data_IF_395493052356
#
_entry.id   IF_395493052356
#
_cell.length_a   1.000
_cell.length_b   1.000
_cell.length_c   1.000
_cell.angle_alpha   90.00
_cell.angle_beta   90.00
_cell.angle_gamma   90.00
#
_symmetry.space_group_name_H-M   'P 1'
#
loop_
_entity.id
_entity.type
_entity.pdbx_description
1 polymer ?
#
# COMPACT_ATOMS: atom_id res chain seq x y z
N UNK A 1 5.77 18.76 -20.11
CA UNK A 1 4.68 18.44 -18.77
C UNK A 1 4.94 16.73 -18.88
N UNK A 2 5.21 16.32 -18.10
CA UNK A 2 5.19 14.85 -18.08
C UNK A 2 3.29 14.70 -17.44
N UNK A 3 2.67 13.67 -18.52
CA UNK A 3 1.32 13.53 -18.42
C UNK A 3 1.06 12.09 -17.87
N UNK A 4 0.86 11.42 -16.65
CA UNK A 4 0.19 10.17 -16.34
C UNK A 4 -0.70 9.18 -17.22
N UNK A 5 -0.01 8.51 -17.80
CA UNK A 5 -0.72 7.54 -18.79
C UNK A 5 -1.77 6.99 -18.22
N UNK A 6 -2.87 6.71 -18.56
CA UNK A 6 -4.14 5.93 -17.94
C UNK A 6 -3.47 4.24 -18.61
N UNK A 7 -3.80 3.40 -17.59
CA UNK A 7 -3.19 1.94 -17.40
C UNK A 7 -4.13 1.03 -18.72
N UNK A 8 -3.98 0.12 -19.28
CA UNK A 8 -2.52 -0.72 -18.64
C UNK A 8 -1.44 -0.31 -19.71
N UNK A 9 -0.26 -0.54 -18.99
CA UNK A 9 0.61 -0.01 -19.59
C UNK A 9 0.82 -0.69 -20.93
N UNK A 10 1.73 -0.83 -21.87
CA UNK A 10 1.88 -1.59 -22.88
C UNK A 10 2.72 -2.33 -22.54
N UNK A 11 2.28 -3.81 -22.66
CA UNK A 11 2.36 -5.34 -22.16
C UNK A 11 4.41 -5.57 -22.72
N UNK A 12 5.14 -4.98 -23.99
CA UNK A 12 6.40 -5.14 -24.11
C UNK A 12 6.79 -5.13 -23.46
N UNK A 13 6.33 -3.59 -22.57
CA UNK A 13 7.26 -2.89 -21.28
C UNK A 13 7.57 -3.54 -19.70
N UNK A 14 6.51 -4.73 -19.67
CA UNK A 14 6.20 -5.63 -18.26
C UNK A 14 6.57 -7.36 -18.79
N UNK A 15 6.42 -7.49 -20.06
CA UNK A 15 6.47 -8.91 -20.45
C UNK A 15 7.80 -9.30 -20.73
N UNK A 16 9.47 -8.91 -20.38
CA UNK A 16 10.55 -9.12 -20.66
C UNK A 16 10.64 -10.00 -19.64
N UNK A 17 11.72 -10.72 -20.07
CA UNK A 17 12.56 -12.18 -20.08
C UNK A 17 13.16 -11.63 -18.03
N UNK A 18 13.83 -10.39 -17.76
CA UNK A 18 13.90 -10.41 -16.48
C UNK A 18 12.85 -10.43 -15.98
N UNK A 19 11.56 -9.82 -16.16
CA UNK A 19 10.66 -8.93 -15.47
C UNK A 19 9.56 -10.55 -14.86
N UNK A 20 10.13 -11.79 -15.78
CA UNK A 20 9.04 -12.60 -15.51
C UNK A 20 9.62 -14.32 -15.13
N UNK A 21 11.59 -13.67 -15.40
CA UNK A 21 11.58 -14.54 -14.35
C UNK A 21 11.50 -14.12 -12.95
N UNK A 22 11.45 -12.86 -12.87
CA UNK A 22 11.35 -12.05 -10.94
C UNK A 22 10.18 -12.48 -10.62
N UNK A 23 9.44 -12.54 -11.30
CA UNK A 23 7.84 -12.76 -11.28
C UNK A 23 7.38 -14.14 -10.67
N UNK A 24 8.04 -15.20 -11.72
CA UNK A 24 8.16 -16.43 -11.33
C UNK A 24 9.01 -16.97 -9.80
N UNK A 25 9.98 -15.97 -10.18
CA UNK A 25 10.75 -16.34 -7.84
C UNK A 25 9.78 -15.68 -7.23
N UNK A 26 8.76 -14.38 -7.09
CA UNK A 26 8.04 -13.50 -6.54
C UNK A 26 6.81 -15.05 -6.24
N UNK A 27 6.24 -15.49 -6.84
CA UNK A 27 4.95 -15.89 -7.72
C UNK A 27 5.62 -17.59 -6.80
N UNK A 28 6.55 -17.78 -6.30
CA UNK A 28 6.97 -19.45 -5.72
C UNK A 28 7.06 -19.22 -4.06
N UNK A 29 8.00 -18.12 -4.29
CA UNK A 29 7.27 -17.90 -2.67
C UNK A 29 6.73 -17.37 -2.23
N UNK A 30 5.30 -16.32 -2.66
CA UNK A 30 4.31 -16.50 -2.06
C UNK A 30 3.88 -17.48 -1.90
N UNK A 31 3.80 -18.31 -2.84
CA UNK A 31 2.78 -19.69 -2.77
C UNK A 31 3.13 -20.78 -1.34
N UNK A 32 4.51 -20.66 -1.26
CA UNK A 32 5.34 -21.34 -0.24
C UNK A 32 4.67 -20.82 1.33
N UNK A 33 4.81 -18.99 1.37
CA UNK A 33 4.51 -18.91 2.13
C UNK A 33 2.59 -18.98 2.52
N UNK A 34 1.74 -18.79 1.12
CA UNK A 34 0.67 -19.24 1.99
C UNK A 34 0.11 -20.73 2.24
N UNK A 35 1.19 -21.64 1.52
CA UNK A 35 1.04 -23.37 1.71
C UNK A 35 1.21 -22.92 3.43
N UNK A 36 2.48 -22.52 3.85
CA UNK A 36 2.84 -22.80 5.02
C UNK A 36 2.04 -21.64 5.77
N UNK A 37 1.52 -20.75 5.70
CA UNK A 37 0.26 -20.08 6.82
C UNK A 37 -0.89 -20.94 7.07
N UNK A 38 -1.18 -21.63 6.13
CA UNK A 38 -2.54 -22.57 6.31
C UNK A 38 -2.02 -23.84 7.44
N UNK A 39 -0.96 -24.49 7.56
CA UNK A 39 -0.49 -25.10 8.02
C UNK A 39 -0.80 -24.99 9.94
N UNK A 40 -0.39 -23.73 10.54
CA UNK A 40 -0.32 -23.36 11.46
C UNK A 40 -1.48 -22.94 12.32
N UNK A 41 -1.37 -23.78 13.31
CA UNK A 41 -2.53 -23.63 14.07
C UNK A 41 -3.19 -22.95 15.11
N UNK A 42 -2.47 -21.75 14.70
CA UNK A 42 -3.35 -20.53 15.74
C UNK A 42 -3.05 -19.86 14.31
N UNK A 43 -3.44 -19.20 13.28
CA UNK A 43 -3.42 -18.31 12.73
C UNK A 43 -3.78 -16.92 12.91
N UNK A 44 -4.52 -16.59 14.05
CA UNK A 44 -4.83 -15.03 14.35
C UNK A 44 -3.84 -14.74 14.91
N UNK A 45 -2.50 -15.49 16.10
CA UNK A 45 -1.58 -14.87 15.71
C UNK A 45 -0.63 -14.38 15.48
N UNK A 46 -0.34 -14.95 14.12
CA UNK A 46 0.49 -14.95 13.02
C UNK A 46 0.39 -13.80 12.36
N UNK A 47 -1.46 -14.07 12.02
CA UNK A 47 -1.99 -12.43 11.45
C UNK A 47 -1.63 -11.37 12.14
N UNK A 48 -1.71 -11.00 13.33
CA UNK A 48 -1.88 -10.32 14.58
C UNK A 48 -0.38 -9.47 14.57
N UNK A 49 0.78 -10.38 14.55
CA UNK A 49 1.89 -10.24 14.49
C UNK A 49 2.70 -9.69 13.49
N UNK A 50 2.49 -9.79 11.91
CA UNK A 50 2.61 -9.72 11.11
C UNK A 50 2.12 -8.39 10.83
N UNK A 51 0.73 -8.28 10.64
CA UNK A 51 -0.02 -7.21 10.54
C UNK A 51 1.13 -5.87 11.20
N UNK A 52 1.23 -5.92 12.43
CA UNK A 52 1.43 -5.04 13.49
C UNK A 52 2.95 -4.73 13.07
N UNK A 53 3.69 -5.86 12.57
CA UNK A 53 4.61 -5.53 12.15
C UNK A 53 4.67 -4.63 10.90
N UNK A 54 4.14 -5.16 9.96
CA UNK A 54 3.94 -4.27 9.00
C UNK A 54 3.43 -2.53 8.86
N UNK A 55 2.31 -2.61 9.95
CA UNK A 55 2.00 -0.89 10.20
C UNK A 55 3.50 -0.46 10.57
N UNK A 56 3.97 -0.98 11.55
CA UNK A 56 4.95 -0.43 12.16
C UNK A 56 6.15 0.05 11.24
N UNK A 57 6.56 -0.93 10.04
CA UNK A 57 7.44 -0.13 9.51
C UNK A 57 7.08 0.40 8.45
N UNK A 58 5.68 -0.04 7.74
CA UNK A 58 5.37 0.91 6.93
C UNK A 58 4.68 2.73 7.00
N UNK A 59 4.63 3.03 8.21
CA UNK A 59 4.41 3.81 8.65
C UNK A 59 6.20 4.61 9.04
N UNK A 60 6.97 4.05 9.17
CA UNK A 60 8.48 4.34 9.51
C UNK A 60 9.09 4.28 8.22
N UNK A 61 8.65 4.71 6.86
CA UNK A 61 9.07 4.37 5.91
C UNK A 61 8.54 6.09 5.65
N UNK A 62 7.41 6.56 6.00
CA UNK A 62 7.16 7.82 6.38
C UNK A 62 7.63 8.64 7.42
N UNK A 63 8.88 8.22 8.29
CA UNK A 63 9.38 8.83 9.08
C UNK A 63 8.21 8.59 10.76
N UNK A 64 7.39 7.73 10.80
CA UNK A 64 6.53 7.62 11.45
C UNK A 64 7.23 6.69 12.55
N UNK A 65 7.48 6.97 13.76
CA UNK A 65 8.78 6.13 14.51
C UNK A 65 7.91 5.96 15.96
N UNK A 66 7.83 4.31 15.93
CA UNK A 66 7.29 3.36 17.74
C UNK A 66 8.37 2.83 17.69
N UNK A 67 8.02 2.40 19.40
CA UNK A 67 9.15 1.03 19.77
C UNK A 67 8.03 0.32 19.51
N UNK A 68 8.62 -1.22 19.38
CA UNK A 68 8.01 -2.66 19.82
C UNK A 68 7.65 -2.46 20.99
N UNK A 69 7.90 -2.08 22.28
CA UNK A 69 7.31 -2.01 23.60
C UNK A 69 6.20 -0.92 23.59
N UNK A 70 6.37 0.04 22.94
CA UNK A 70 5.26 1.24 23.22
C UNK A 70 3.71 0.45 22.53
N UNK A 71 4.22 -0.07 21.07
CA UNK A 71 2.81 -0.73 20.31
C UNK A 71 2.30 -2.21 21.11
N UNK A 72 3.56 -2.72 21.60
CA UNK A 72 3.09 -3.99 22.44
C UNK A 72 2.02 -3.38 24.10
N UNK A 73 2.43 -2.56 24.74
CA UNK A 73 1.30 -1.82 25.37
C UNK A 73 0.89 -1.40 25.00
N UNK A 74 0.05 -0.59 24.04
CA UNK A 74 -0.72 -0.47 22.76
C UNK A 74 -2.04 -1.41 22.70
N UNK A 75 -1.50 -2.41 21.76
CA UNK A 75 -1.95 -3.36 21.60
C UNK A 75 -2.95 -4.34 23.15
N UNK A 76 -1.80 -4.62 23.85
CA UNK A 76 -2.60 -5.16 25.56
C UNK A 76 -3.16 -4.17 25.95
N UNK A 77 -3.50 -2.93 26.06
CA UNK A 77 -4.38 -1.93 26.41
C UNK A 77 -3.75 -1.96 28.07
N UNK A 78 -2.51 -1.79 28.07
CA UNK A 78 -1.83 -1.69 29.61
C UNK A 78 -0.92 -0.29 29.53
N UNK A 79 -1.28 0.67 28.22
CA UNK A 79 -0.29 1.89 27.99
C UNK A 79 -1.64 2.84 28.51
N UNK A 80 -1.18 3.82 29.92
CA UNK A 80 -1.65 4.99 30.11
C UNK A 80 -2.12 5.73 29.45
N UNK A 81 -0.84 5.94 28.43
CA UNK A 81 -0.34 6.73 27.41
C UNK A 81 -0.34 6.50 26.71
N UNK A 82 -0.97 6.98 25.29
CA UNK A 82 -0.09 6.72 23.75
C UNK A 82 0.48 7.61 22.82
N UNK A 83 1.26 7.46 22.95
CA UNK A 83 2.01 8.84 22.08
C UNK A 83 1.64 9.06 20.54
N UNK A 84 1.79 9.97 19.94
CA UNK A 84 0.67 10.39 18.11
C UNK A 84 1.07 9.10 17.43
N UNK A 85 2.55 9.03 17.48
CA UNK A 85 3.10 7.77 16.37
C UNK A 85 2.42 6.89 16.39
N UNK A 86 2.53 6.01 17.63
CA UNK A 86 2.06 4.82 18.34
C UNK A 86 0.50 4.55 17.92
N UNK A 87 -0.03 5.83 18.16
CA UNK A 87 -1.72 6.11 17.76
C UNK A 87 -1.75 5.75 16.06
N UNK A 88 -1.03 6.50 15.00
CA UNK A 88 -1.40 6.52 13.57
C UNK A 88 -0.10 4.96 13.11
N UNK A 89 0.58 4.29 13.78
CA UNK A 89 0.69 2.69 13.44
C UNK A 89 -0.38 2.13 13.71
N UNK A 90 -1.48 2.28 15.02
CA UNK A 90 -2.34 1.41 15.43
C UNK A 90 -3.53 1.70 14.09
N UNK A 91 -3.66 2.77 13.51
CA UNK A 91 -4.92 3.48 12.28
C UNK A 91 -4.32 2.40 11.41
N UNK A 92 -3.20 2.41 11.09
CA UNK A 92 -2.40 1.57 9.64
C UNK A 92 -3.22 0.21 9.92
N UNK A 93 -2.69 -0.17 11.42
CA UNK A 93 -3.65 -1.89 11.30
C UNK A 93 -4.81 -1.92 11.03
N UNK A 94 -5.49 -1.02 11.51
CA UNK A 94 -6.95 -0.89 11.64
C UNK A 94 -7.99 -0.20 10.09
N UNK A 95 -6.69 0.25 9.73
CA UNK A 95 -6.86 0.48 7.88
C UNK A 95 -7.16 -0.63 7.44
N UNK A 96 -6.18 -1.32 7.44
CA UNK A 96 -5.40 -2.51 6.99
C UNK A 96 -6.70 -3.70 6.92
N UNK A 97 -6.97 -3.68 8.13
CA UNK A 97 -8.15 -4.69 8.52
C UNK A 97 -9.65 -4.44 8.12
N UNK A 98 -9.79 -3.12 8.24
CA UNK A 98 -11.15 -2.53 7.27
C UNK A 98 -11.07 -2.93 5.98
N UNK A 99 -9.44 -2.83 5.24
CA UNK A 99 -9.52 -3.01 3.80
C UNK A 99 -10.38 -4.41 3.59
N UNK A 100 -8.93 -5.32 4.33
CA UNK A 100 -9.52 -6.78 4.66
C UNK A 100 -10.50 -7.26 4.40
N UNK A 101 -11.97 -6.87 5.35
CA UNK A 101 -12.55 -7.65 5.56
C UNK A 101 -13.99 -6.86 4.36
N UNK A 102 -13.90 -5.55 3.89
CA UNK A 102 -14.77 -5.01 3.26
C UNK A 102 -13.96 -5.89 1.64
N UNK A 103 -12.75 -6.34 1.65
CA UNK A 103 -12.69 -6.79 0.27
C UNK A 103 -13.10 -8.33 0.33
N UNK A 104 -13.14 -9.29 1.85
CA UNK A 104 -14.29 -10.11 1.74
C UNK A 104 -15.28 -9.92 1.74
N UNK A 105 -16.17 -9.25 1.86
CA UNK A 105 -17.70 -9.19 1.69
C UNK A 105 -17.69 -8.92 0.55
N UNK A 106 -16.65 -8.70 -0.79
CA UNK A 106 -17.77 -7.78 -1.47
C UNK A 106 -16.76 -8.50 -3.11
N UNK A 107 -15.43 -8.62 -2.85
CA UNK A 107 -14.67 -9.17 -3.94
C UNK A 107 -14.27 -8.54 -4.84
N UNK A 108 -13.86 -6.94 -4.48
CA UNK A 108 -13.65 -6.32 -5.24
C UNK A 108 -12.65 -4.94 -4.96
N UNK A 109 -12.16 -4.46 -5.09
CA UNK A 109 -11.99 -3.38 -4.54
C UNK A 109 -12.42 -1.68 -4.85
N UNK A 110 -12.99 -1.04 -4.52
CA UNK A 110 -13.65 0.33 -5.25
C UNK A 110 -13.34 1.65 -4.88
N UNK A 111 -13.02 2.71 -5.26
CA UNK A 111 -12.39 4.20 -4.81
C UNK A 111 -12.83 4.45 -3.61
N UNK A 112 -14.59 4.16 -3.17
CA UNK A 112 -14.40 4.08 -1.35
C UNK A 112 -14.19 3.35 -0.87
N UNK A 113 -13.62 1.84 -1.17
CA UNK A 113 -12.77 1.54 -0.07
C UNK A 113 -11.24 2.19 0.07
N UNK A 114 -10.63 2.40 -0.75
CA UNK A 114 -9.72 3.39 -0.90
C UNK A 114 -9.23 4.65 -0.09
N UNK A 115 -10.70 5.12 -0.71
CA UNK A 115 -10.87 6.88 0.45
C UNK A 115 -11.85 5.97 2.11
N UNK A 116 -11.91 5.30 2.43
CA UNK A 116 -12.38 4.65 3.58
C UNK A 116 -10.61 4.02 4.01
N UNK A 117 -10.06 3.62 3.17
CA UNK A 117 -9.04 3.26 4.16
C UNK A 117 -7.74 4.16 4.56
N UNK A 118 -8.20 5.02 3.50
CA UNK A 118 -6.95 6.69 4.02
C UNK A 118 -7.67 7.03 5.09
N UNK A 119 -9.03 7.46 5.24
CA UNK A 119 -9.46 7.91 6.15
C UNK A 119 -9.00 7.25 7.54
N UNK A 120 -9.33 6.16 7.87
CA UNK A 120 -8.56 5.37 8.93
C UNK A 120 -7.15 6.00 9.06
N UNK A 121 -6.67 6.02 8.27
CA UNK A 121 -5.23 5.75 8.33
C UNK A 121 -4.55 7.10 8.82
N UNK A 122 -5.57 8.29 8.30
CA UNK A 122 -4.88 10.05 8.49
C UNK A 122 -6.26 10.48 9.79
N UNK A 123 -7.70 9.77 10.27
CA UNK A 123 -8.27 9.99 10.99
C UNK A 123 -8.84 11.37 10.47
N UNK A 124 -8.90 11.79 9.42
CA UNK A 124 -9.81 12.89 9.05
C UNK A 124 -10.86 12.35 7.37
N UNK A 125 -11.25 13.37 7.31
CA UNK A 125 -12.44 13.66 6.26
C UNK A 125 -12.45 14.00 4.95
N UNK A 126 -11.39 14.74 5.01
CA UNK A 126 -10.66 15.39 3.25
C UNK A 126 -10.59 14.88 2.34
N UNK A 127 -10.49 13.22 2.46
CA UNK A 127 -11.06 12.33 0.91
C UNK A 127 -9.83 13.11 -0.01
N UNK A 128 -10.32 12.97 -1.39
CA UNK A 128 -9.58 13.23 -2.13
C UNK A 128 -9.52 14.33 -2.61
N UNK A 129 -7.83 14.70 -3.01
CA UNK A 129 -7.77 16.14 -2.78
C UNK A 129 -8.32 17.03 -4.39
N UNK A 130 -9.07 18.03 -3.49
CA UNK A 130 -9.44 18.92 -5.16
C UNK A 130 -9.05 20.20 -5.34
N UNK A 131 -7.85 20.46 -4.59
CA UNK A 131 -7.17 22.03 -4.71
C UNK A 131 -5.45 21.82 -5.36
N UNK A 132 -5.36 22.32 -6.36
CA UNK A 132 -4.21 21.99 -6.96
C UNK A 132 -3.06 22.35 -6.08
N UNK A 133 -1.59 22.22 -6.68
CA UNK A 133 -0.45 22.78 -5.74
C UNK A 133 0.56 21.64 -5.01
N UNK A 134 -0.22 20.75 -5.57
CA UNK A 134 0.32 19.58 -4.67
C UNK A 134 1.87 19.09 -5.15
N UNK A 135 2.93 18.84 -5.26
CA UNK A 135 4.63 18.73 -5.08
C UNK A 135 5.27 17.48 -4.61
N UNK A 136 5.67 16.52 -4.59
CA UNK A 136 6.54 15.46 -3.98
C UNK A 136 8.02 16.34 -4.15
N UNK A 137 8.47 16.72 -2.81
CA UNK A 137 9.98 17.38 -2.70
C UNK A 137 10.89 15.94 -2.10
N UNK A 138 12.10 16.49 -2.80
CA UNK A 138 13.10 15.96 -1.79
C UNK A 138 13.34 16.38 -0.53
N UNK A 139 13.16 16.04 0.46
CA UNK A 139 13.58 16.13 1.96
C UNK A 139 14.66 16.76 2.27
N UNK A 140 15.91 16.22 1.35
CA UNK A 140 17.18 16.78 2.14
C UNK A 140 17.63 18.20 1.41
N UNK A 141 16.66 18.07 -0.36
CA UNK A 141 17.27 19.24 -1.60
C UNK A 141 16.24 20.74 -1.68
N UNK A 142 14.98 19.96 -1.04
CA UNK A 142 14.00 21.01 -1.46
C UNK A 142 13.77 20.88 -3.28
N UNK A 143 14.09 19.97 -3.73
CA UNK A 143 13.46 20.21 -5.21
C UNK A 143 12.86 19.70 -5.41
N UNK A 144 11.67 19.64 -6.15
CA UNK A 144 10.80 19.10 -6.77
C UNK A 144 11.18 17.83 -7.57
N UNK A 145 10.86 16.47 -7.28
CA UNK A 145 11.07 15.63 -7.66
C UNK A 145 9.66 15.37 -8.61
N UNK A 146 8.65 15.24 -8.54
CA UNK A 146 7.64 14.62 -9.34
C UNK A 146 6.01 15.77 -8.85
N UNK A 147 5.57 16.52 -10.15
CA UNK A 147 4.31 17.04 -10.03
C UNK A 147 2.95 16.11 -10.32
N UNK A 148 2.36 15.94 -9.32
CA UNK A 148 1.27 14.37 -9.83
C UNK A 148 0.36 15.62 -10.43
N UNK A 149 -1.17 14.56 -10.75
CA UNK A 149 -2.37 15.27 -11.45
C UNK A 149 -2.87 16.86 -10.65
N UNK A 150 -2.89 17.74 -10.83
CA UNK A 150 -3.16 18.53 -10.24
C UNK A 150 -5.02 19.00 -10.01
N UNK A 151 -5.59 18.34 -11.07
CA UNK A 151 -6.87 18.77 -10.80
C UNK A 151 -8.19 17.47 -10.74
N UNK A 152 -9.27 18.34 -10.03
CA UNK A 152 -10.06 16.81 -9.41
C UNK A 152 -10.62 16.11 -10.47
N UNK A 153 -11.02 16.38 -11.54
CA UNK A 153 -11.26 15.69 -12.64
C UNK A 153 -9.93 14.77 -13.26
N UNK A 154 -9.10 14.93 -13.09
CA UNK A 154 -8.11 14.31 -13.90
C UNK A 154 -7.73 13.16 -12.56
N UNK A 155 -7.65 13.13 -11.69
CA UNK A 155 -7.30 12.32 -10.54
C UNK A 155 -8.94 11.54 -10.43
N UNK A 156 -9.64 11.91 -10.65
CA UNK A 156 -11.08 11.01 -10.58
C UNK A 156 -11.02 9.91 -11.75
N UNK A 157 -10.60 10.70 -12.82
CA UNK A 157 -10.56 9.79 -14.06
C UNK A 157 -9.34 8.73 -13.76
N UNK A 158 -8.26 9.16 -13.46
CA UNK A 158 -7.10 8.08 -13.16
C UNK A 158 -7.33 7.44 -12.06
N UNK A 159 -8.03 7.60 -11.46
CA UNK A 159 -8.51 6.28 -9.94
C UNK A 159 -9.46 5.54 -10.90
N UNK A 160 -10.21 6.28 -11.30
CA UNK A 160 -11.49 5.27 -12.03
C UNK A 160 -10.57 4.66 -13.41
N UNK A 161 -9.77 4.77 -13.57
CA UNK A 161 -8.78 3.65 -14.97
C UNK A 161 -7.73 2.81 -13.45
N UNK A 162 -7.44 3.18 -12.47
CA UNK A 162 -6.54 2.46 -12.09
C UNK A 162 -7.74 1.42 -11.32
N UNK A 163 -8.95 1.74 -10.85
CA UNK A 163 -9.56 0.29 -9.93
C UNK A 163 -9.99 -0.66 -10.84
N UNK A 164 -10.97 0.13 -12.40
CA UNK A 164 -11.06 -0.60 -13.96
C UNK A 164 -9.68 -2.28 -13.49
N UNK A 165 -8.72 -1.28 -13.70
CA UNK A 165 -7.49 -1.95 -13.90
C UNK A 165 -6.92 -2.86 -12.74
N UNK A 166 -6.98 -2.17 -11.63
CA UNK A 166 -7.09 -2.90 -10.48
C UNK A 166 -7.86 -4.68 -10.04
N UNK A 167 -8.96 -3.97 -10.62
CA UNK A 167 -10.00 -5.55 -10.61
C UNK A 167 -10.16 -6.14 -11.99
N UNK A 168 -9.85 -5.66 -13.01
CA UNK A 168 -10.09 -6.89 -14.02
C UNK A 168 -8.67 -8.62 -13.66
N UNK A 169 -9.42 -9.09 -15.05
CA UNK A 169 -8.84 -10.40 -14.47
C UNK A 169 -7.61 -11.02 -14.26
N UNK A 170 -6.81 -9.98 -14.94
CA UNK A 170 -5.22 -10.12 -15.27
C UNK A 170 -4.81 -10.30 -13.30
N UNK A 171 -4.18 -11.25 -12.94
CA UNK A 171 -3.09 -11.79 -11.84
C UNK A 171 -2.09 -11.77 -11.50
N UNK A 172 -1.45 -11.07 -12.39
CA UNK A 172 0.10 -11.13 -12.55
C UNK A 172 0.85 -10.37 -11.36
N UNK A 173 1.77 -10.76 -10.77
CA UNK A 173 2.96 -9.85 -9.97
C UNK A 173 3.62 -8.52 -10.40
N UNK A 174 3.66 -8.69 -11.92
CA UNK A 174 4.32 -7.29 -12.51
C UNK A 174 3.22 -6.27 -12.46
N UNK A 175 1.56 -6.93 -12.88
CA UNK A 175 0.52 -6.13 -12.50
C UNK A 175 0.12 -4.94 -11.06
N UNK A 176 1.08 -5.92 -9.89
CA UNK A 176 0.90 -5.08 -9.10
C UNK A 176 1.80 -3.93 -8.53
N UNK A 177 3.02 -4.70 -9.05
CA UNK A 177 4.10 -3.44 -9.44
C UNK A 177 3.85 -2.17 -10.11
N UNK A 178 3.05 -2.40 -11.21
CA UNK A 178 2.25 -1.49 -11.90
C UNK A 178 1.36 -0.47 -11.46
N UNK A 179 0.77 -1.12 -10.69
CA UNK A 179 -0.26 -0.67 -9.89
C UNK A 179 0.35 0.70 -9.15
N UNK A 180 1.00 -0.50 -7.61
CA UNK A 180 1.90 0.37 -7.09
C UNK A 180 2.17 1.93 -7.33
N UNK A 181 3.35 2.08 -8.17
CA UNK A 181 3.73 2.73 -9.28
C UNK A 181 2.39 3.97 -9.45
N UNK A 182 1.84 3.39 -10.31
CA UNK A 182 0.28 4.26 -10.57
C UNK A 182 -0.06 4.90 -9.79
N UNK A 183 -0.94 4.17 -8.20
CA UNK A 183 -1.26 5.07 -7.47
C UNK A 183 -0.67 5.83 -6.39
N UNK A 184 0.87 5.49 -6.39
CA UNK A 184 2.10 6.52 -6.17
C UNK A 184 1.66 7.91 -6.52
N UNK A 185 1.81 8.21 -8.40
CA UNK A 185 1.57 8.62 -9.30
C UNK A 185 0.92 9.83 -9.04
N UNK A 186 -0.51 9.23 -9.08
CA UNK A 186 -1.65 9.79 -9.25
C UNK A 186 -1.64 10.63 -7.88
N UNK A 187 -1.57 10.46 -7.07
CA UNK A 187 -0.90 11.21 -5.48
C UNK A 187 -2.80 11.52 -5.06
N UNK A 188 -3.31 10.69 -4.69
CA UNK A 188 -4.63 11.15 -4.48
C UNK A 188 -5.00 12.07 -3.43
N UNK A 189 -4.84 12.03 -2.19
CA UNK A 189 -4.66 12.47 -0.99
C UNK A 189 -3.37 13.48 -0.65
N UNK A 190 -4.02 14.43 0.22
CA UNK A 190 -3.26 15.09 0.74
C UNK A 190 -2.37 14.83 1.68
N UNK A 191 -2.52 14.08 2.19
CA UNK A 191 -1.64 12.91 3.52
C UNK A 191 -2.21 11.20 3.26
N UNK A 192 -1.10 10.48 3.54
CA UNK A 192 -1.45 9.09 4.06
C UNK A 192 -1.34 8.46 2.11
N UNK A 193 -1.15 8.58 1.29
CA UNK A 193 -0.99 7.65 -0.07
C UNK A 193 0.05 6.60 0.07
N UNK A 194 1.29 6.77 0.91
CA UNK A 194 2.14 5.53 0.67
C UNK A 194 1.60 4.83 1.30
N UNK A 195 1.13 4.68 2.91
CA UNK A 195 1.01 4.26 2.96
C UNK A 195 -0.50 3.08 2.74
N UNK A 196 -1.53 4.16 2.09
CA UNK A 196 -2.69 3.60 1.40
C UNK A 196 -2.20 2.55 0.44
N UNK A 197 -0.98 3.20 -0.58
CA UNK A 197 -0.68 2.45 -1.66
C UNK A 197 -0.24 0.91 -1.05
N UNK A 198 0.68 0.90 0.09
CA UNK A 198 1.46 -0.14 0.48
C UNK A 198 0.06 -1.22 1.13
N UNK A 199 -0.84 -0.96 2.14
CA UNK A 199 -2.11 -0.94 2.02
C UNK A 199 -3.07 -2.00 0.24
N UNK A 200 -3.25 -1.36 -0.22
CA UNK A 200 -4.04 -2.34 -1.42
C UNK A 200 -2.84 -2.81 -2.03
N UNK A 201 -1.24 -2.89 -1.90
CA UNK A 201 -0.42 -3.76 -2.28
C UNK A 201 -0.76 -5.36 -1.53
N UNK A 202 -1.05 -5.38 -0.81
CA UNK A 202 -1.19 -6.57 0.62
C UNK A 202 -3.22 -7.26 0.07
N UNK A 203 -3.78 -5.92 -0.58
CA UNK A 203 -5.30 -6.25 -0.34
C UNK A 203 -5.54 -6.59 -2.57
N UNK A 204 -4.55 -6.40 -3.10
CA UNK A 204 -4.65 -7.02 -4.51
C UNK A 204 -3.82 -8.38 -4.18
N UNK A 205 -2.89 -8.98 -3.38
CA UNK A 205 -2.48 -10.14 -3.34
C UNK A 205 -3.55 -10.97 -2.82
N UNK A 206 -4.54 -10.40 -1.99
CA UNK A 206 -5.63 -11.19 -1.36
C UNK A 206 -6.53 -11.47 -2.47
N UNK A 207 -7.33 -10.02 -3.19
CA UNK A 207 -8.40 -10.18 -4.27
C UNK A 207 -7.68 -11.11 -5.42
N UNK A 208 -6.21 -11.28 -5.82
CA UNK A 208 -6.16 -12.17 -6.87
C UNK A 208 -5.55 -13.56 -6.06
N UNK A 209 -5.85 -13.96 -4.79
CA UNK A 209 -6.07 -15.27 -4.35
C UNK A 209 -4.44 -16.13 -4.48
N UNK A 210 -3.39 -14.92 -4.25
CA UNK A 210 -1.88 -14.79 -4.32
C UNK A 210 -1.72 -15.54 -2.63
N UNK A 211 -2.69 -14.52 -1.79
CA UNK A 211 -2.57 -15.08 0.02
C UNK A 211 -4.24 -14.84 -0.03
N UNK A 212 -4.70 -15.66 1.18
CA UNK A 212 -5.63 -15.42 1.73
C UNK A 212 -6.19 -14.24 3.07
N UNK A 213 -5.02 -14.12 3.38
CA UNK A 213 -5.00 -13.21 4.77
C UNK A 213 -3.79 -12.65 4.52
N UNK A 214 -3.80 -11.41 5.15
CA UNK A 214 -2.61 -10.52 5.29
C UNK A 214 -1.59 -10.46 5.81
N UNK A 215 -0.60 -12.11 5.50
CA UNK A 215 0.19 -12.09 6.39
C UNK A 215 2.14 -11.69 5.66
N UNK A 216 1.86 -11.20 4.42
CA UNK A 216 2.90 -10.67 3.78
C UNK A 216 3.34 -9.41 4.30
N UNK A 217 4.68 -9.29 4.84
CA UNK A 217 5.27 -8.22 5.62
C UNK A 217 6.31 -7.50 4.27
N UNK A 218 5.55 -6.69 3.68
CA UNK A 218 6.41 -6.01 2.30
C UNK A 218 7.42 -5.11 2.94
N UNK A 219 7.12 -3.94 3.67
CA UNK A 219 7.43 -3.15 4.34
C UNK A 219 9.06 -3.36 5.09
N UNK A 220 9.22 -4.33 5.51
CA UNK A 220 10.22 -4.83 6.11
C UNK A 220 11.49 -4.70 5.02
N UNK A 221 11.07 -4.95 3.44
CA UNK A 221 11.71 -4.74 2.63
C UNK A 221 12.30 -3.27 2.54
N UNK A 222 11.39 -2.66 2.06
CA UNK A 222 11.15 -1.46 1.43
C UNK A 222 11.92 -0.38 2.45
N UNK A 223 11.65 -0.72 3.90
CA UNK A 223 12.45 0.72 4.95
C UNK A 223 13.91 0.20 4.82
N UNK A 224 14.37 -0.94 4.61
CA UNK A 224 15.85 -1.37 4.47
C UNK A 224 16.42 -0.90 2.96
N UNK A 225 15.60 -0.62 1.98
CA UNK A 225 15.94 0.12 0.95
C UNK A 225 15.46 1.06 0.37
N UNK A 226 15.27 1.75 1.36
CA UNK A 226 13.96 3.21 0.93
C UNK A 226 14.72 3.66 0.39
N UNK A 227 16.33 4.30 0.39
CA UNK A 227 16.22 5.50 -1.02
C UNK A 227 16.40 4.44 -1.97
N UNK A 228 16.74 2.97 -2.64
CA UNK A 228 16.33 2.86 -3.86
C UNK A 228 15.06 2.68 -4.33
N UNK A 229 13.79 2.57 -3.42
CA UNK A 229 12.18 2.37 -3.20
C UNK A 229 11.84 3.85 -3.90
N UNK A 230 12.45 4.89 -3.34
CA UNK A 230 11.85 6.20 -4.05
C UNK A 230 12.82 6.68 -5.43
N UNK A 231 13.95 6.48 -5.55
CA UNK A 231 14.64 6.51 -6.72
C UNK A 231 14.16 5.68 -7.69
N UNK A 232 13.56 4.49 -7.52
CA UNK A 232 12.35 3.54 -8.53
C UNK A 232 11.47 4.56 -9.04
N UNK A 233 10.51 4.94 -8.14
CA UNK A 233 9.39 5.68 -7.99
C UNK A 233 9.59 6.73 -8.65
N UNK A 234 11.01 7.66 -9.07
CA UNK A 234 10.94 8.88 -9.47
C UNK A 234 11.49 8.46 -11.10
N UNK A 235 11.64 7.72 -11.42
CA UNK A 235 12.27 7.00 -12.96
C UNK A 235 11.12 7.06 -13.73
#
# INVERSE_FOLDING_TARGET
MFELSKLPVDSKKIETINILKAETKAAKALAELKGIANVIPNQSILINAIVLQESKDSSGIENIITTKDELYKAVSETAKKIDSATKEVMFYREALYSGFYQLKAHDFISINDIVNIQKILVQNDAGIRTLPGTKLVNDRTNEIVYTPPQTKQEIDELLKNFTDYLNNADDTLAKLAVLHYQFESIHPFYDGNGRTGRIINILYLILKHHLEVPILYLSSYIIKNKDEYYKLLQK
#
